data_IF_049066483407
#
_entry.id   IF_049066483407
#
_cell.length_a   1.000
_cell.length_b   1.000
_cell.length_c   1.000
_cell.angle_alpha   90.00
_cell.angle_beta   90.00
_cell.angle_gamma   90.00
#
_symmetry.space_group_name_H-M   'P 1'
#
loop_
_entity.id
_entity.type
_entity.pdbx_description
1 polymer ?
#
# COMPACT_ATOMS: atom_id res chain seq x y z
N UNK A 1 18.29 31.93 -16.25
CA UNK A 1 18.67 30.41 -18.02
C UNK A 1 19.18 29.38 -17.67
N UNK A 2 20.74 29.23 -17.34
CA UNK A 2 21.72 28.04 -16.99
C UNK A 2 20.96 27.56 -16.29
N UNK A 3 19.76 27.37 -15.45
CA UNK A 3 19.76 25.95 -14.29
C UNK A 3 18.10 25.36 -15.56
N UNK A 4 17.70 25.83 -16.13
CA UNK A 4 16.49 25.58 -16.75
C UNK A 4 17.31 24.68 -18.03
N UNK A 5 18.25 24.96 -18.76
CA UNK A 5 19.18 24.42 -19.21
C UNK A 5 19.30 23.04 -19.33
N UNK A 6 19.96 23.08 -17.43
CA UNK A 6 20.39 21.81 -17.73
C UNK A 6 19.18 20.82 -17.01
N UNK A 7 18.35 21.02 -16.61
CA UNK A 7 17.24 20.04 -16.62
C UNK A 7 16.31 19.44 -17.91
N UNK A 8 16.25 20.17 -19.13
CA UNK A 8 15.85 19.98 -20.12
C UNK A 8 16.99 19.13 -20.67
N UNK A 9 18.22 19.89 -20.35
CA UNK A 9 19.37 18.45 -21.06
C UNK A 9 19.25 17.03 -20.69
N UNK A 10 18.98 17.39 -19.01
CA UNK A 10 18.86 15.37 -18.27
C UNK A 10 17.71 15.05 -18.73
N UNK A 11 16.56 15.70 -19.19
CA UNK A 11 15.51 14.98 -19.84
C UNK A 11 15.69 14.48 -20.73
N UNK A 12 16.11 14.90 -21.63
CA UNK A 12 16.86 15.21 -23.28
C UNK A 12 17.79 13.53 -23.14
N UNK A 13 18.24 13.67 -22.54
CA UNK A 13 19.33 12.33 -22.23
C UNK A 13 18.64 10.95 -21.53
N UNK A 14 17.65 11.34 -20.83
CA UNK A 14 16.94 10.67 -20.17
C UNK A 14 15.43 9.82 -21.45
N UNK A 15 15.58 10.57 -22.34
CA UNK A 15 14.51 10.16 -23.30
C UNK A 15 15.19 9.08 -24.66
N UNK A 16 16.54 10.03 -24.63
CA UNK A 16 17.97 9.13 -25.85
C UNK A 16 18.18 7.77 -24.88
N UNK A 17 18.31 7.95 -23.84
CA UNK A 17 18.60 6.42 -23.09
C UNK A 17 17.81 5.38 -23.36
N UNK A 18 16.27 5.98 -23.39
CA UNK A 18 15.33 5.42 -22.97
C UNK A 18 15.09 4.35 -24.85
N UNK A 19 14.96 5.47 -25.12
CA UNK A 19 14.87 4.68 -26.65
C UNK A 19 16.11 3.81 -27.23
N UNK A 20 17.40 4.37 -26.76
CA UNK A 20 18.85 3.17 -27.12
C UNK A 20 18.11 1.97 -26.49
N UNK A 21 17.60 1.72 -24.76
CA UNK A 21 17.46 0.39 -24.44
C UNK A 21 16.28 -0.34 -25.10
N UNK A 22 15.16 0.49 -26.07
CA UNK A 22 14.52 0.47 -26.37
C UNK A 22 15.13 -0.18 -27.63
N UNK A 23 16.22 0.08 -28.46
CA UNK A 23 16.11 -0.24 -29.88
C UNK A 23 17.40 -1.47 -29.81
N UNK A 24 18.16 -1.81 -28.52
CA UNK A 24 19.24 -2.83 -27.95
C UNK A 24 18.85 -3.47 -27.25
N UNK A 25 17.68 -3.79 -26.85
CA UNK A 25 17.40 -4.55 -25.57
C UNK A 25 15.66 -5.33 -26.31
N UNK A 26 14.39 -4.45 -25.99
CA UNK A 26 13.46 -4.22 -26.12
C UNK A 26 12.46 -2.91 -25.83
N UNK A 27 11.12 -3.15 -26.76
CA UNK A 27 10.60 -1.68 -25.96
C UNK A 27 10.10 -2.40 -24.71
N UNK A 28 9.35 -3.90 -24.21
CA UNK A 28 9.04 -4.04 -23.09
C UNK A 28 9.98 -3.58 -21.99
N UNK A 29 10.84 -3.97 -22.24
CA UNK A 29 12.34 -3.41 -21.21
C UNK A 29 12.25 -1.57 -21.10
N UNK A 30 12.35 -1.13 -22.19
CA UNK A 30 12.21 0.27 -21.73
C UNK A 30 10.98 0.94 -21.17
N UNK A 31 9.66 0.62 -21.69
CA UNK A 31 8.76 0.94 -21.57
C UNK A 31 8.43 0.40 -19.67
N UNK A 32 9.00 -1.13 -19.04
CA UNK A 32 9.34 -1.00 -17.92
C UNK A 32 10.17 -0.05 -17.10
N UNK A 33 10.86 0.10 -17.32
CA UNK A 33 12.20 1.45 -17.11
C UNK A 33 11.39 2.74 -17.05
N UNK A 34 10.34 3.11 -18.17
CA UNK A 34 10.11 4.24 -18.15
C UNK A 34 8.67 4.48 -16.64
N UNK A 35 7.82 3.86 -16.61
CA UNK A 35 6.85 3.19 -15.59
C UNK A 35 7.86 3.54 -14.72
N UNK A 36 8.79 2.54 -14.23
CA UNK A 36 9.72 2.83 -12.56
C UNK A 36 9.82 4.17 -12.45
N UNK A 37 10.49 5.05 -13.80
CA UNK A 37 10.86 6.37 -13.28
C UNK A 37 9.64 7.21 -12.93
N UNK A 38 7.75 6.90 -13.99
CA UNK A 38 7.41 7.74 -13.58
C UNK A 38 6.64 7.51 -11.84
N UNK A 39 6.84 5.58 -11.15
CA UNK A 39 6.25 6.09 -10.03
C UNK A 39 7.23 6.72 -9.14
N UNK A 40 8.62 6.45 -9.60
CA UNK A 40 9.45 6.87 -8.69
C UNK A 40 9.50 8.75 -8.34
N UNK A 41 8.93 9.57 -9.82
CA UNK A 41 8.44 10.74 -10.26
C UNK A 41 7.43 10.92 -9.38
N UNK A 42 6.52 10.35 -8.81
CA UNK A 42 5.63 10.74 -8.27
C UNK A 42 6.18 10.53 -6.58
N UNK A 43 6.87 9.38 -6.25
CA UNK A 43 7.33 9.71 -5.06
C UNK A 43 7.67 10.42 -4.30
N UNK A 44 8.97 10.98 -5.44
CA UNK A 44 9.79 12.42 -5.15
C UNK A 44 8.93 13.96 -4.56
N UNK A 45 7.94 13.78 -6.05
CA UNK A 45 7.33 15.06 -5.52
C UNK A 45 6.30 15.04 -4.43
N UNK A 46 6.37 13.94 -3.80
CA UNK A 46 5.93 13.72 -1.68
C UNK A 46 6.47 14.21 -1.18
N UNK A 47 8.06 14.12 -1.23
CA UNK A 47 9.40 13.94 -1.09
C UNK A 47 9.25 14.86 -0.77
N UNK A 48 9.33 15.54 -2.08
CA UNK A 48 9.70 16.92 -1.93
C UNK A 48 9.24 18.38 -1.34
N UNK A 49 7.50 18.07 -1.30
CA UNK A 49 6.56 18.61 -0.47
C UNK A 49 6.66 18.59 1.12
N UNK A 50 7.68 17.49 1.16
CA UNK A 50 7.74 17.65 3.27
C UNK A 50 9.41 18.26 3.05
N UNK A 51 10.13 17.93 2.34
CA UNK A 51 11.33 18.22 2.73
C UNK A 51 11.66 19.80 1.93
N UNK A 52 11.28 19.35 0.60
CA UNK A 52 11.65 21.41 -0.15
C UNK A 52 10.61 22.27 0.41
N UNK A 53 9.48 22.13 0.37
CA UNK A 53 8.45 23.19 1.14
C UNK A 53 8.25 23.14 2.61
N UNK A 54 8.78 22.25 3.11
CA UNK A 54 8.24 21.91 4.40
C UNK A 54 9.31 21.90 5.72
N UNK A 55 10.46 21.58 5.31
CA UNK A 55 11.56 21.52 5.89
C UNK A 55 11.99 20.63 6.70
N UNK A 56 10.82 19.65 6.57
CA UNK A 56 10.67 18.50 7.30
C UNK A 56 11.34 17.20 6.74
N UNK A 57 12.38 16.34 7.70
CA UNK A 57 13.33 15.19 6.82
C UNK A 57 12.33 14.16 7.24
N UNK A 58 11.97 13.18 6.57
CA UNK A 58 10.92 12.32 6.58
C UNK A 58 11.33 10.98 5.75
N UNK A 59 11.89 9.78 6.31
CA UNK A 59 12.04 9.08 5.92
C UNK A 59 11.76 7.50 5.45
N UNK A 60 10.14 8.35 6.55
CA UNK A 60 9.00 7.40 6.60
C UNK A 60 8.32 6.94 4.53
N UNK A 61 9.24 7.01 3.71
CA UNK A 61 8.19 7.14 2.65
C UNK A 61 7.71 5.74 2.04
N UNK A 62 8.72 5.12 2.39
CA UNK A 62 8.34 3.39 2.57
C UNK A 62 7.17 2.69 2.84
N UNK A 63 6.75 2.98 4.28
CA UNK A 63 6.14 3.01 5.57
C UNK A 63 4.40 3.54 4.41
N UNK A 64 4.54 4.65 3.91
CA UNK A 64 3.29 4.87 3.07
C UNK A 64 2.92 4.12 1.59
N UNK A 65 4.09 3.94 1.08
CA UNK A 65 3.99 3.28 -0.07
C UNK A 65 3.57 1.90 -0.04
N UNK A 66 3.90 1.45 1.11
CA UNK A 66 3.40 -0.36 1.99
C UNK A 66 2.21 -0.55 1.70
N UNK A 67 1.86 0.61 2.69
CA UNK A 67 0.46 0.99 3.01
C UNK A 67 -0.83 1.21 1.47
N UNK A 68 -0.26 2.06 0.33
CA UNK A 68 -0.74 2.07 -0.62
C UNK A 68 -0.74 0.42 -1.29
N UNK A 69 0.18 -0.33 -1.22
CA UNK A 69 0.02 -1.68 -1.67
C UNK A 69 -1.00 -2.48 -1.17
N UNK A 70 -0.74 -2.28 0.09
CA UNK A 70 -1.77 -2.97 1.21
C UNK A 70 -3.73 -3.03 0.44
N UNK A 71 -3.50 -1.59 0.54
CA UNK A 71 -4.62 -1.30 -0.33
C UNK A 71 -5.29 -1.36 -1.89
N UNK A 72 -4.24 -2.44 -2.33
CA UNK A 72 -4.53 -2.52 -3.47
C UNK A 72 -5.01 -4.05 -3.22
N UNK A 73 -4.38 -4.89 -2.64
CA UNK A 73 -4.48 -5.97 -2.37
C UNK A 73 -6.26 -6.49 -1.66
N UNK A 74 -6.35 -5.69 -0.53
CA UNK A 74 -7.52 -5.46 0.24
C UNK A 74 -8.95 -4.97 -0.54
N UNK A 75 -8.77 -4.01 -1.53
CA UNK A 75 -9.37 -3.63 -2.54
C UNK A 75 -9.58 -4.43 -3.77
N UNK A 76 -8.78 -4.82 -4.73
CA UNK A 76 -8.77 -5.03 -5.57
C UNK A 76 -8.65 -6.96 -6.08
N UNK A 77 -8.16 -7.38 -4.81
CA UNK A 77 -7.99 -9.10 -4.94
C UNK A 77 -9.16 -9.86 -4.74
N UNK A 78 -9.91 -10.86 -5.13
CA UNK A 78 -10.91 -11.59 -5.05
C UNK A 78 -11.09 -11.94 -3.94
N UNK A 79 -12.38 -11.86 -3.11
CA UNK A 79 -11.94 -12.61 -1.77
C UNK A 79 -11.91 -14.02 -1.81
N UNK A 80 -10.97 -14.93 -1.20
CA UNK A 80 -10.82 -15.92 -1.30
C UNK A 80 -11.69 -16.93 0.20
N UNK A 81 -13.02 -17.29 -0.91
CA UNK A 81 -14.01 -17.80 -0.08
C UNK A 81 -13.33 -19.07 1.12
N UNK A 82 -12.51 -19.35 0.67
CA UNK A 82 -12.28 -20.71 1.57
C UNK A 82 -11.48 -20.73 2.62
N UNK A 83 -10.41 -19.15 2.76
CA UNK A 83 -10.06 -18.54 3.51
C UNK A 83 -10.78 -18.31 4.44
N UNK A 84 -12.21 -17.59 4.01
CA UNK A 84 -12.98 -16.65 4.79
C UNK A 84 -13.83 -18.10 5.30
N UNK A 85 -14.67 -19.12 4.94
CA UNK A 85 -14.79 -20.18 5.41
C UNK A 85 -14.08 -20.59 6.63
N UNK A 86 -12.95 -20.67 6.67
CA UNK A 86 -11.58 -20.94 7.89
C UNK A 86 -11.69 -20.41 8.91
N UNK A 87 -11.75 -18.47 8.97
CA UNK A 87 -11.07 -18.15 9.81
C UNK A 87 -11.62 -16.71 9.86
N UNK A 88 -12.68 -16.29 8.55
CA UNK A 88 -13.07 -14.86 8.43
C UNK A 88 -13.81 -14.37 9.35
N UNK A 89 -15.06 -15.09 9.80
CA UNK A 89 -15.71 -14.73 11.13
C UNK A 89 -14.67 -14.41 12.37
N UNK A 90 -14.08 -14.85 12.77
CA UNK A 90 -13.05 -15.02 13.63
C UNK A 90 -12.32 -13.48 13.55
N UNK A 91 -11.82 -13.13 12.13
CA UNK A 91 -11.68 -11.93 11.91
C UNK A 91 -12.06 -10.46 12.45
N UNK A 92 -13.33 -11.02 11.69
CA UNK A 92 -14.30 -9.63 11.75
C UNK A 92 -14.90 -9.49 13.35
N UNK A 93 -14.51 -10.37 14.29
CA UNK A 93 -14.80 -10.45 15.46
C UNK A 93 -13.52 -9.43 16.15
N UNK A 94 -12.01 -9.93 15.90
CA UNK A 94 -10.94 -9.36 16.04
C UNK A 94 -11.18 -7.72 16.19
N UNK A 95 -11.71 -7.21 15.06
CA UNK A 95 -12.09 -5.89 13.98
C UNK A 95 -13.12 -5.41 14.97
N UNK A 96 -13.92 -5.84 15.23
CA UNK A 96 -14.69 -5.35 16.58
C UNK A 96 -14.56 -5.08 18.12
N UNK A 97 -13.31 -5.83 18.20
CA UNK A 97 -13.02 -6.05 19.87
C UNK A 97 -11.93 -4.44 18.86
N UNK A 98 -11.21 -4.75 18.48
CA UNK A 98 -10.33 -3.59 18.20
C UNK A 98 -11.38 -2.31 18.19
N UNK A 99 -11.91 -1.97 17.63
CA UNK A 99 -13.38 -1.08 17.49
C UNK A 99 -14.01 -0.46 18.78
N UNK A 100 -13.84 -1.81 19.64
CA UNK A 100 -14.50 -1.25 20.62
C UNK A 100 -13.81 -0.95 22.04
N UNK A 101 -12.47 -1.40 21.98
CA UNK A 101 -11.87 -0.98 22.54
C UNK A 101 -11.26 0.08 22.22
N UNK A 102 -11.16 0.96 21.38
CA UNK A 102 -10.70 2.61 21.43
C UNK A 102 -12.16 3.10 21.73
N UNK A 103 -13.13 2.55 21.02
CA UNK A 103 -14.43 3.32 21.69
C UNK A 103 -14.53 3.50 23.14
N UNK A 104 -14.32 2.20 24.10
CA UNK A 104 -14.17 1.92 25.39
C UNK A 104 -13.02 2.98 26.05
N UNK A 105 -11.82 3.17 25.25
CA UNK A 105 -10.83 3.97 26.03
C UNK A 105 -11.20 5.71 25.32
N UNK A 106 -12.36 5.71 24.63
CA UNK A 106 -12.82 7.22 24.55
C UNK A 106 -13.59 7.27 25.65
N UNK A 107 -14.44 6.58 25.83
CA UNK A 107 -15.64 6.93 27.10
C UNK A 107 -15.07 7.30 28.02
N UNK A 108 -13.96 6.45 28.53
CA UNK A 108 -13.39 6.46 29.46
C UNK A 108 -12.18 7.70 29.94
N UNK A 109 -11.81 8.14 28.58
CA UNK A 109 -11.10 9.69 28.81
C UNK A 109 -11.59 11.42 28.85
N UNK A 110 -13.40 10.48 28.21
CA UNK A 110 -14.23 11.62 28.37
C UNK A 110 -15.17 11.78 29.55
N UNK A 111 -15.19 10.54 30.16
CA UNK A 111 -16.40 10.66 31.06
C UNK A 111 -15.55 10.62 32.78
N UNK A 112 -13.88 10.04 32.73
CA UNK A 112 -13.36 9.87 34.12
C UNK A 112 -12.07 10.94 34.29
N UNK A 113 -12.45 12.05 35.30
CA UNK A 113 -10.97 13.31 35.33
C UNK A 113 -9.75 12.27 35.21
N UNK A 114 -8.74 13.14 35.11
CA UNK A 114 -7.01 12.46 35.24
C UNK A 114 -7.08 12.20 36.78
N UNK A 115 -7.10 10.86 36.67
CA UNK A 115 -6.76 10.34 38.37
C UNK A 115 -5.38 8.64 37.76
N UNK A 116 -5.10 8.24 38.87
CA UNK A 116 -4.22 7.13 38.75
C UNK A 116 -5.06 5.62 38.25
N UNK A 117 -6.25 6.08 39.06
CA UNK A 117 -7.81 4.81 38.76
C UNK A 117 -7.53 5.10 36.96
N UNK A 118 -8.32 6.45 36.31
CA UNK A 118 -8.15 6.18 35.31
C UNK A 118 -7.20 5.59 33.96
N UNK A 119 -5.82 5.92 34.58
CA UNK A 119 -4.71 5.10 33.43
C UNK A 119 -4.88 3.50 34.38
N UNK A 120 -5.19 2.85 35.33
CA UNK A 120 -5.14 1.35 35.67
C UNK A 120 -6.18 1.33 34.37
N UNK A 121 -7.52 1.62 34.72
CA UNK A 121 -8.73 1.28 33.68
C UNK A 121 -8.29 1.37 32.25
N UNK A 122 -7.47 2.27 31.72
CA UNK A 122 -7.12 2.19 30.22
C UNK A 122 -6.48 0.87 30.33
N UNK A 123 -5.65 0.97 31.16
CA UNK A 123 -4.56 -0.36 31.16
C UNK A 123 -5.14 -1.48 31.35
N UNK A 124 -6.05 -1.95 31.53
CA UNK A 124 -6.93 -3.04 31.90
C UNK A 124 -7.79 -3.43 30.75
N UNK A 125 -8.05 -2.17 30.20
CA UNK A 125 -9.09 -2.27 29.01
C UNK A 125 -8.38 -2.98 27.58
N UNK A 126 -7.10 -2.25 27.92
CA UNK A 126 -5.27 -2.64 26.23
C UNK A 126 -5.50 -4.26 26.91
N UNK A 127 -4.92 -4.65 28.20
CA UNK A 127 -4.30 -6.23 28.41
C UNK A 127 -5.46 -7.01 27.65
N UNK A 128 -6.80 -6.88 28.67
CA UNK A 128 -7.92 -7.62 28.57
C UNK A 128 -8.04 -8.23 27.07
N UNK A 129 -8.01 -6.34 25.95
CA UNK A 129 -8.43 -6.93 24.34
C UNK A 129 -7.28 -7.28 24.16
N UNK A 130 -5.55 -7.13 24.17
CA UNK A 130 -5.03 -7.72 23.50
C UNK A 130 -5.10 -9.38 23.48
N UNK A 131 -5.12 -9.51 25.19
CA UNK A 131 -5.11 -11.30 25.52
C UNK A 131 -6.39 -12.04 24.87
N UNK A 132 -7.69 -10.85 24.35
CA UNK A 132 -8.61 -11.67 23.90
C UNK A 132 -8.25 -11.40 22.20
N UNK A 133 -7.93 -10.87 21.55
CA UNK A 133 -7.14 -10.46 20.52
C UNK A 133 -6.10 -11.74 20.33
N UNK A 134 -5.40 -11.87 21.19
CA UNK A 134 -4.60 -13.10 21.09
C UNK A 134 -4.96 -14.55 20.58
N UNK A 135 -6.15 -14.97 21.76
CA UNK A 135 -7.01 -15.98 21.72
C UNK A 135 -7.60 -16.07 20.80
N UNK A 136 -8.07 -15.20 19.76
CA UNK A 136 -8.99 -15.44 19.09
C UNK A 136 -8.23 -15.00 17.59
N UNK A 137 -7.78 -14.43 17.12
CA UNK A 137 -7.16 -13.93 16.33
C UNK A 137 -5.46 -15.27 15.99
N UNK A 138 -5.11 -16.03 17.10
CA UNK A 138 -4.25 -16.96 16.72
C UNK A 138 -4.38 -17.98 16.06
N UNK A 139 -4.99 -19.08 16.29
CA UNK A 139 -5.96 -19.84 15.68
C UNK A 139 -6.54 -19.62 14.47
N UNK A 140 -6.90 -18.30 14.06
CA UNK A 140 -8.11 -17.75 12.73
C UNK A 140 -6.90 -17.77 12.26
N UNK A 141 -5.76 -16.88 11.93
CA UNK A 141 -4.28 -16.60 11.30
C UNK A 141 -3.91 -18.22 10.86
N UNK A 142 -3.71 -18.79 11.89
CA UNK A 142 -3.08 -20.52 11.27
C UNK A 142 -4.15 -20.86 10.23
N UNK A 143 -5.53 -21.23 10.81
CA UNK A 143 -6.21 -21.59 9.81
C UNK A 143 -6.63 -21.02 8.12
N UNK A 144 -6.40 -19.94 8.12
CA UNK A 144 -6.49 -19.13 6.94
C UNK A 144 -5.04 -19.39 6.41
N UNK A 145 -4.12 -19.56 6.65
CA UNK A 145 -2.97 -19.62 5.99
C UNK A 145 -2.58 -21.39 5.93
N UNK A 146 -3.15 -22.28 6.24
CA UNK A 146 -3.24 -23.13 6.15
C UNK A 146 -4.00 -23.65 5.00
N UNK A 147 -5.00 -23.22 4.56
CA UNK A 147 -5.99 -23.07 3.21
C UNK A 147 -4.97 -23.85 2.03
N UNK A 148 -4.16 -23.21 1.40
CA UNK A 148 -3.78 -23.08 0.54
C UNK A 148 -2.32 -22.15 0.74
N UNK A 149 -0.90 -22.74 1.79
CA UNK A 149 0.12 -21.63 2.05
C UNK A 149 0.80 -20.92 0.27
N UNK A 150 0.59 -21.55 -0.54
CA UNK A 150 1.32 -21.30 -2.10
C UNK A 150 0.63 -19.87 -2.74
N UNK A 151 -0.75 -20.32 -2.48
CA UNK A 151 -1.57 -19.59 -3.34
C UNK A 151 -2.61 -18.50 -2.55
N UNK A 152 -3.18 -19.41 -1.24
CA UNK A 152 -4.38 -18.35 -1.46
C UNK A 152 -4.71 -18.50 0.34
N UNK A 153 -3.43 -18.80 0.86
CA UNK A 153 -3.30 -18.67 2.43
C UNK A 153 -3.52 -17.09 3.07
N UNK A 154 -4.50 -16.23 2.25
CA UNK A 154 -4.83 -14.84 2.47
C UNK A 154 -6.55 -14.56 2.77
N UNK A 155 -7.10 -13.80 3.39
CA UNK A 155 -8.32 -13.49 3.15
C UNK A 155 -9.34 -13.18 1.70
N UNK A 156 -7.74 -12.71 1.22
CA UNK A 156 -8.47 -11.79 -0.20
C UNK A 156 -8.88 -10.07 0.15
N UNK A 157 -9.54 -9.67 -1.34
CA UNK A 157 -10.02 -8.31 -0.82
C UNK A 157 -11.30 -8.00 -1.11
N UNK A 158 -11.52 -7.19 -2.14
CA UNK A 158 -13.04 -6.67 -1.99
C UNK A 158 -13.71 -7.45 -3.28
N UNK A 159 -12.93 -7.42 -4.24
CA UNK A 159 -12.83 -7.83 -5.99
C UNK A 159 -13.12 -6.77 -6.42
N UNK A 160 -13.05 -5.41 -6.03
CA UNK A 160 -13.27 -3.83 -6.51
C UNK A 160 -12.59 -3.66 -7.66
N UNK A 161 -12.97 -3.25 -8.33
CA UNK A 161 -11.87 -2.46 -9.65
C UNK A 161 -10.62 -1.78 -9.13
N UNK A 162 -9.17 -1.52 -9.18
CA UNK A 162 -7.98 -1.31 -8.54
C UNK A 162 -8.10 0.12 -8.62
N UNK A 163 -8.94 0.65 -9.61
CA UNK A 163 -8.51 2.29 -9.16
C UNK A 163 -9.39 2.60 -7.88
N UNK A 164 -10.43 1.96 -7.08
CA UNK A 164 -10.83 2.54 -5.83
C UNK A 164 -10.18 2.37 -4.67
N UNK A 165 -8.34 0.89 -5.32
CA UNK A 165 -7.67 0.74 -4.30
C UNK A 165 -6.66 2.17 -4.03
N UNK A 166 -6.63 3.01 -5.06
CA UNK A 166 -5.80 4.41 -4.83
C UNK A 166 -6.60 5.40 -4.06
N UNK A 167 -7.41 5.31 -3.78
CA UNK A 167 -8.48 6.39 -2.97
C UNK A 167 -8.37 5.41 -1.20
N UNK A 168 -8.77 4.00 -1.46
CA UNK A 168 -8.42 3.89 -0.15
C UNK A 168 -7.13 3.92 0.57
N UNK A 169 -5.91 3.65 -0.50
CA UNK A 169 -4.39 3.92 0.00
C UNK A 169 -4.66 5.40 0.05
N UNK A 170 -4.66 5.77 -0.62
CA UNK A 170 -4.44 7.60 -0.21
C UNK A 170 -5.21 7.94 1.42
N UNK A 171 -6.50 7.23 2.06
CA UNK A 171 -6.72 7.00 2.97
C UNK A 171 -5.98 6.28 4.17
N UNK A 172 -5.52 5.32 4.18
CA UNK A 172 -4.36 4.76 5.08
C UNK A 172 -3.07 5.52 5.10
N UNK A 173 -2.56 5.80 3.69
CA UNK A 173 -0.88 6.62 3.95
C UNK A 173 -1.20 7.83 4.71
N UNK A 174 -2.16 8.37 4.15
CA UNK A 174 -3.50 9.92 4.80
C UNK A 174 -3.05 9.65 6.72
N UNK A 175 -4.05 8.80 6.65
CA UNK A 175 -4.33 8.56 8.61
C UNK A 175 -3.15 7.88 9.14
N UNK A 176 -2.12 6.96 8.56
CA UNK A 176 -0.98 6.92 9.33
C UNK A 176 0.03 8.11 8.98
N UNK A 177 0.10 9.28 8.05
CA UNK A 177 0.90 10.20 8.06
C UNK A 177 0.36 11.17 9.37
N UNK A 178 -1.21 11.38 9.67
CA UNK A 178 -1.71 11.77 10.67
C UNK A 178 -1.43 11.83 11.39
N UNK A 179 -0.97 10.70 12.20
CA UNK A 179 -0.74 9.67 13.21
C UNK A 179 0.56 10.28 13.74
N UNK A 180 1.56 9.68 12.43
CA UNK A 180 2.96 10.09 13.18
C UNK A 180 3.20 11.62 12.75
N UNK A 181 2.62 12.43 12.26
CA UNK A 181 2.33 13.77 12.15
C UNK A 181 2.32 14.12 13.79
N UNK A 182 0.92 13.62 14.27
CA UNK A 182 0.85 14.20 15.87
C UNK A 182 1.93 13.95 16.72
N UNK A 183 2.66 12.65 16.72
CA UNK A 183 3.35 12.24 17.66
C UNK A 183 4.51 12.56 16.79
N UNK A 184 5.03 12.85 16.13
CA UNK A 184 6.11 13.28 15.60
C UNK A 184 6.88 14.83 14.99
N UNK A 185 5.79 15.41 15.07
CA UNK A 185 6.16 16.93 14.64
C UNK A 185 6.77 17.81 15.70
N UNK A 186 6.83 17.48 17.11
CA UNK A 186 6.96 18.24 18.00
C UNK A 186 8.59 17.71 18.52
N UNK A 187 9.19 16.96 17.64
CA UNK A 187 10.68 16.09 17.81
C UNK A 187 11.25 17.20 16.80
N UNK A 188 12.98 17.52 17.22
CA UNK A 188 14.03 18.31 16.67
C UNK A 188 14.16 17.14 15.29
N UNK A 189 14.29 17.89 14.10
CA UNK A 189 14.48 17.55 12.85
C UNK A 189 15.16 16.23 12.73
N UNK A 190 15.88 15.51 13.30
CA UNK A 190 17.14 14.64 13.66
C UNK A 190 16.05 13.23 14.49
N UNK A 191 15.69 14.03 15.34
CA UNK A 191 14.74 12.83 15.99
C UNK A 191 13.61 12.25 14.80
N UNK A 192 13.08 13.32 14.28
CA UNK A 192 11.85 13.26 13.20
C UNK A 192 12.34 12.32 12.39
N UNK A 193 13.64 12.84 11.64
CA UNK A 193 13.88 11.47 10.40
C UNK A 193 13.80 10.23 11.11
N UNK A 194 14.95 10.09 12.55
CA UNK A 194 14.64 8.94 12.74
C UNK A 194 13.51 8.02 13.33
N UNK A 195 12.74 8.77 13.53
CA UNK A 195 11.13 8.34 14.29
C UNK A 195 10.24 7.75 13.12
N UNK A 196 10.60 8.68 11.84
CA UNK A 196 9.98 8.32 10.77
C UNK A 196 10.22 7.13 9.96
N UNK A 197 11.39 6.90 10.16
CA UNK A 197 12.45 5.85 9.51
C UNK A 197 11.55 4.55 10.00
N UNK A 198 11.97 4.68 11.78
CA UNK A 198 11.40 3.26 12.46
C UNK A 198 10.25 3.21 12.31
N UNK A 199 8.93 4.30 12.22
CA UNK A 199 7.64 3.95 12.12
C UNK A 199 7.40 3.61 11.22
N UNK A 200 7.40 3.50 9.97
CA UNK A 200 8.41 2.86 8.38
C UNK A 200 8.46 1.90 8.99
N UNK A 201 9.25 1.32 9.04
CA UNK A 201 10.33 -0.37 9.50
C UNK A 201 8.78 -0.97 10.17
N UNK A 202 8.34 -0.55 11.22
CA UNK A 202 7.54 -1.26 11.94
C UNK A 202 5.78 -1.68 11.08
N UNK A 203 5.45 -0.90 10.28
CA UNK A 203 4.69 -0.68 9.44
C UNK A 203 4.70 -1.83 8.34
N UNK A 204 6.47 -1.74 7.29
CA UNK A 204 7.02 -2.49 6.79
C UNK A 204 6.92 -4.14 7.43
N UNK A 205 7.45 -4.46 8.67
CA UNK A 205 7.51 -4.80 9.16
C UNK A 205 6.10 -6.42 9.70
N UNK A 206 4.72 -5.52 9.91
CA UNK A 206 3.87 -5.63 10.38
C UNK A 206 2.95 -6.60 9.16
N UNK A 207 2.40 -5.67 7.48
CA UNK A 207 2.68 -5.98 6.73
C UNK A 207 3.40 -7.55 6.28
N UNK A 208 5.20 -7.47 6.10
CA UNK A 208 5.74 -8.41 5.69
C UNK A 208 5.18 -10.03 6.55
N UNK A 209 4.73 -9.57 7.86
CA UNK A 209 4.62 -10.90 8.98
C UNK A 209 3.45 -11.44 9.63
N UNK A 210 2.18 -10.49 8.41
CA UNK A 210 0.61 -10.56 8.36
C UNK A 210 0.29 -11.35 7.28
N UNK A 211 0.54 -12.86 7.10
CA UNK A 211 0.22 -13.68 5.51
C UNK A 211 -0.60 -13.66 5.45
N UNK A 212 -1.92 -13.74 6.13
CA UNK A 212 -3.32 -13.83 6.40
C UNK A 212 -4.14 -12.57 5.94
N UNK A 213 -3.15 -11.74 6.08
CA UNK A 213 -3.65 -9.60 5.58
C UNK A 213 -3.80 -9.90 3.87
N UNK A 214 -1.99 -10.23 3.55
CA UNK A 214 -1.81 -9.52 2.64
C UNK A 214 -0.49 -10.72 1.73
N UNK A 215 -0.69 -11.86 2.19
CA UNK A 215 0.55 -12.50 1.85
C UNK A 215 1.87 -12.38 2.44
N UNK A 216 1.86 -11.36 3.08
CA UNK A 216 3.25 -10.81 3.47
C UNK A 216 4.49 -11.07 2.72
N UNK A 217 5.52 -11.70 2.94
CA UNK A 217 6.44 -11.53 2.06
C UNK A 217 6.53 -12.59 0.63
N UNK A 218 4.86 -12.80 0.16
CA UNK A 218 5.14 -13.72 -1.00
C UNK A 218 4.33 -12.99 -2.08
N UNK A 219 4.53 -12.74 -3.30
CA UNK A 219 3.90 -12.15 -4.30
C UNK A 219 2.24 -12.56 -4.09
N UNK A 220 1.89 -11.44 -4.54
CA UNK A 220 0.11 -11.30 -4.36
C UNK A 220 0.11 -11.53 -6.17
N UNK A 221 -0.71 -12.23 -6.97
CA UNK A 221 -1.37 -12.94 -7.82
C UNK A 221 -2.57 -12.48 -8.08
N UNK A 222 -3.19 -12.41 -9.31
CA UNK A 222 -4.49 -11.49 -9.72
C UNK A 222 -4.94 -10.21 -9.57
N UNK A 223 -3.97 -9.85 -9.20
CA UNK A 223 -4.53 -7.84 -9.33
C UNK A 223 -4.74 -7.88 -10.84
N UNK A 224 -5.95 -7.38 -11.10
CA UNK A 224 -6.60 -7.00 -12.51
C UNK A 224 -5.87 -5.93 -12.62
N UNK A 225 -5.66 -5.56 -14.05
CA UNK A 225 -5.18 -4.32 -14.43
C UNK A 225 -6.94 -3.48 -15.00
N UNK A 226 -6.08 -2.33 -14.57
CA UNK A 226 -6.99 -0.90 -15.38
C UNK A 226 -7.37 -1.21 -17.07
N UNK A 227 -6.62 -1.67 -17.19
CA UNK A 227 -6.18 -1.81 -18.55
C UNK A 227 -6.23 -3.23 -19.15
N UNK A 228 -7.17 -3.75 -20.54
CA UNK A 228 -7.11 -4.86 -21.08
C UNK A 228 -5.32 -5.43 -21.31
N UNK A 229 -5.62 -7.10 -21.03
CA UNK A 229 -4.01 -7.46 -20.96
C UNK A 229 -4.33 -7.67 -22.76
N UNK A 230 -2.74 -7.68 -22.65
CA UNK A 230 -2.41 -8.04 -24.66
C UNK A 230 -3.08 -9.23 -25.11
N UNK A 231 -3.51 -9.92 -25.09
CA UNK A 231 -4.66 -11.06 -24.98
C UNK A 231 -5.54 -10.69 -25.67
N UNK A 232 -6.26 -9.68 -24.38
CA UNK A 232 -7.74 -9.54 -24.80
C UNK A 232 -7.62 -8.11 -25.63
N UNK A 233 -6.84 -7.56 -26.04
CA UNK A 233 -6.67 -6.53 -26.91
C UNK A 233 -6.92 -7.46 -28.48
N UNK A 234 -6.02 -8.42 -28.46
CA UNK A 234 -5.87 -9.17 -29.95
C UNK A 234 -7.11 -10.10 -29.78
N UNK A 235 -7.47 -9.84 -29.31
CA UNK A 235 -9.27 -11.00 -29.68
C UNK A 235 -10.32 -10.08 -29.65
N UNK A 236 -10.03 -8.41 -29.58
CA UNK A 236 -11.13 -7.58 -29.30
C UNK A 236 -10.97 -6.76 -31.19
N UNK A 237 -12.49 -7.06 -31.71
CA UNK A 237 -12.45 -6.60 -33.40
C UNK A 237 -12.09 -5.04 -33.68
N UNK A 238 -12.32 -4.34 -32.28
CA UNK A 238 -12.09 -2.84 -32.74
C UNK A 238 -10.23 -2.75 -32.46
N UNK A 239 -9.44 -3.37 -32.00
CA UNK A 239 -8.25 -3.12 -32.16
C UNK A 239 -7.61 -3.85 -33.60
N UNK A 240 -7.98 -5.15 -33.91
CA UNK A 240 -7.95 -5.75 -35.04
C UNK A 240 -7.78 -4.36 -36.28
N UNK A 241 -9.05 -4.12 -36.32
CA UNK A 241 -9.32 -2.96 -37.21
C UNK A 241 -8.19 -1.91 -37.24
N UNK A 242 -8.27 -1.75 -36.02
CA UNK A 242 -6.86 -0.68 -35.88
C UNK A 242 -5.64 -1.26 -36.45
N UNK A 243 -5.34 -1.94 -36.12
CA UNK A 243 -3.75 -2.78 -36.44
C UNK A 243 -3.70 -2.84 -38.17
N UNK A 244 -5.39 -3.15 -38.34
CA UNK A 244 -5.12 -3.42 -39.95
C UNK A 244 -5.34 -2.24 -40.71
N UNK A 245 -5.89 -1.00 -40.36
CA UNK A 245 -5.87 0.23 -40.84
C UNK A 245 -4.30 0.93 -40.81
N UNK A 246 -3.35 0.75 -39.48
CA UNK A 246 -2.09 1.12 -39.25
C UNK A 246 -1.03 0.13 -40.37
N UNK A 247 -1.49 -1.14 -40.27
CA UNK A 247 -0.75 -2.02 -41.11
C UNK A 247 -0.79 -1.72 -42.77
N UNK A 248 -1.63 -1.30 -43.32
CA UNK A 248 -2.49 -0.98 -45.05
C UNK A 248 -1.77 0.24 -45.30
N UNK A 249 -1.71 0.82 -44.12
CA UNK A 249 -1.28 2.35 -44.18
C UNK A 249 0.50 2.34 -45.07
N UNK A 250 1.24 1.00 -44.72
CA UNK A 250 2.14 1.15 -44.56
C UNK A 250 2.86 0.67 -46.11
N UNK A 251 1.92 -0.31 -46.54
CA UNK A 251 2.26 -0.74 -47.68
C UNK A 251 1.60 -0.18 -49.20
N UNK A 252 1.26 1.40 -49.25
CA UNK A 252 1.32 1.97 -50.48
C UNK A 252 2.83 2.83 -50.45
#
# INVERSE_FOLDING_TARGET
MKQYANVITAYIIMIILIILVGIFQSWSVALSILNFCLVSAVMTMGANIQWGYAGLINFGIMGYTALGGLAAVLVSVAPVQEAWAAGGLNMIICAGIIVGMVFSIRYVLKKIEKSKKRNYLIAAIIIVGLILLRVIAGPATEHIEAVNPAKTGFLGGLGMPILFSWIVGAFFAGGLAYIVGKVALGLRADYLAIATLLISEIVIAVIKHEDWLSRGVKNVIGLKRPVPYEVDLQNSPWFIDLVEKFHSGKLK
#
